data_IF_939444653542
#
_entry.id   IF_939444653542
#
_cell.length_a   1.000
_cell.length_b   1.000
_cell.length_c   1.000
_cell.angle_alpha   90.00
_cell.angle_beta   90.00
_cell.angle_gamma   90.00
#
_symmetry.space_group_name_H-M   'P 1'
#
loop_
_entity.id
_entity.type
_entity.pdbx_description
1 polymer ?
#
# COMPACT_ATOMS: atom_id res chain seq x y z
N UNK A 1 24.32 25.87 23.81
CA UNK A 1 23.24 26.31 24.27
C UNK A 1 21.86 25.10 24.84
N UNK A 2 22.26 25.12 26.07
CA UNK A 2 21.14 24.12 27.17
C UNK A 2 21.12 24.78 28.06
N UNK A 3 19.66 24.75 28.14
CA UNK A 3 19.27 25.00 29.27
C UNK A 3 17.29 24.14 29.96
N UNK A 4 18.49 23.35 31.03
CA UNK A 4 17.30 22.62 31.49
C UNK A 4 16.82 23.73 32.72
N UNK A 5 15.35 23.58 33.55
CA UNK A 5 15.31 24.46 34.62
C UNK A 5 14.10 23.10 35.01
N UNK A 6 14.49 23.43 36.40
CA UNK A 6 13.72 22.02 37.70
C UNK A 6 12.56 22.96 38.24
N UNK A 7 11.28 21.72 38.44
CA UNK A 7 10.36 22.19 39.17
C UNK A 7 10.35 23.49 40.07
N UNK A 8 9.48 23.47 40.77
CA UNK A 8 8.41 23.87 41.75
C UNK A 8 7.13 23.85 41.64
N UNK A 9 6.13 23.02 42.56
CA UNK A 9 5.12 22.91 43.14
C UNK A 9 4.49 23.89 43.72
N UNK A 10 3.38 24.48 43.95
CA UNK A 10 2.18 25.33 44.85
C UNK A 10 1.65 25.97 44.27
N UNK A 11 0.03 26.17 44.62
CA UNK A 11 -0.69 26.03 45.42
C UNK A 11 -1.77 26.80 45.77
N UNK A 12 -3.37 26.50 46.37
CA UNK A 12 -4.27 26.82 47.12
C UNK A 12 -5.06 27.41 45.76
N UNK A 13 -6.63 27.06 45.64
CA UNK A 13 -7.69 27.45 46.48
C UNK A 13 -7.93 29.02 46.42
N UNK A 14 -9.08 29.42 46.10
CA UNK A 14 -10.27 30.01 46.51
C UNK A 14 -11.59 29.97 45.40
N UNK A 15 -12.65 29.53 46.25
CA UNK A 15 -13.96 29.53 46.14
C UNK A 15 -14.04 31.24 45.67
N UNK A 16 -15.65 31.16 44.42
CA UNK A 16 -16.51 32.46 44.17
C UNK A 16 -17.52 32.20 43.57
N UNK A 17 -18.59 31.72 44.24
CA UNK A 17 -19.99 32.24 43.30
C UNK A 17 -20.56 31.96 42.41
N UNK A 18 -21.33 30.73 42.22
CA UNK A 18 -22.04 30.04 41.73
C UNK A 18 -23.38 31.24 41.69
N UNK A 19 -24.09 32.10 40.25
CA UNK A 19 -25.42 32.56 40.43
C UNK A 19 -26.24 31.29 39.52
N UNK A 20 -27.37 30.73 40.51
CA UNK A 20 -28.21 29.79 39.31
C UNK A 20 -29.37 31.02 38.77
N UNK A 21 -29.30 30.67 37.72
CA UNK A 21 -30.57 31.34 36.91
C UNK A 21 -30.91 30.19 37.16
N UNK A 22 -32.39 30.29 37.18
CA UNK A 22 -33.20 29.18 37.43
C UNK A 22 -33.99 28.94 36.60
N UNK A 23 -33.45 28.23 35.27
CA UNK A 23 -34.59 27.13 34.71
C UNK A 23 -33.04 26.19 33.69
N UNK A 24 -33.55 24.65 34.61
CA UNK A 24 -32.67 24.01 33.64
C UNK A 24 -32.58 22.26 35.00
N UNK A 25 -33.53 21.54 34.91
CA UNK A 25 -33.23 20.17 35.18
C UNK A 25 -31.73 19.88 35.50
N UNK A 26 -32.88 19.45 37.26
CA UNK A 26 -31.54 18.86 37.89
C UNK A 26 -30.84 17.51 37.64
N UNK A 27 -29.43 17.91 37.42
CA UNK A 27 -29.07 16.83 37.50
C UNK A 27 -28.65 16.26 39.06
N UNK A 28 -28.68 15.17 39.68
CA UNK A 28 -28.25 14.76 41.21
C UNK A 28 -27.01 14.31 40.48
N UNK A 29 -25.66 14.38 41.57
CA UNK A 29 -24.20 13.59 41.13
C UNK A 29 -24.33 12.74 42.41
N UNK A 30 -24.93 11.43 42.75
CA UNK A 30 -24.73 10.39 43.59
C UNK A 30 -23.72 9.94 44.05
N UNK A 31 -22.92 10.06 44.89
CA UNK A 31 -21.99 9.37 46.01
C UNK A 31 -22.20 8.15 45.30
N UNK A 32 -21.89 7.14 45.08
CA UNK A 32 -22.03 5.63 44.81
C UNK A 32 -21.37 4.75 45.72
N UNK A 33 -21.51 4.39 46.88
CA UNK A 33 -21.09 3.40 47.66
C UNK A 33 -22.05 2.16 47.59
N UNK A 34 -21.12 0.90 46.80
CA UNK A 34 -22.03 -0.51 46.42
C UNK A 34 -22.11 -0.70 44.83
N UNK A 35 -22.12 -1.84 44.53
CA UNK A 35 -22.18 -2.71 43.39
C UNK A 35 -23.35 -2.52 42.76
N UNK A 36 -24.03 -1.52 42.68
CA UNK A 36 -24.93 -1.10 41.44
C UNK A 36 -25.33 0.34 40.80
N UNK A 37 -24.50 0.14 39.24
CA UNK A 37 -24.38 0.84 38.45
C UNK A 37 -26.37 1.61 38.38
N UNK A 38 -26.56 2.86 39.19
CA UNK A 38 -28.12 2.74 38.94
C UNK A 38 -28.36 3.58 37.75
N UNK A 39 -28.34 2.87 36.68
CA UNK A 39 -29.32 3.39 35.63
C UNK A 39 -30.29 4.52 35.40
N UNK A 40 -30.41 5.57 35.59
CA UNK A 40 -31.51 6.82 36.03
C UNK A 40 -32.54 6.29 34.86
N UNK A 41 -34.00 5.78 35.27
CA UNK A 41 -35.03 5.37 34.50
C UNK A 41 -35.35 6.58 33.30
N UNK A 42 -34.85 7.34 33.27
CA UNK A 42 -35.07 8.93 32.54
C UNK A 42 -33.96 9.00 31.39
N UNK A 43 -32.85 8.19 31.49
CA UNK A 43 -31.56 8.19 30.81
C UNK A 43 -31.76 7.59 29.45
N UNK A 44 -33.27 6.75 29.46
CA UNK A 44 -33.36 5.80 27.82
C UNK A 44 -33.96 7.47 26.70
N UNK A 45 -34.86 8.06 27.87
CA UNK A 45 -35.34 8.99 27.31
C UNK A 45 -34.65 9.98 26.77
N UNK A 46 -33.99 10.35 27.02
CA UNK A 46 -33.14 11.76 27.05
C UNK A 46 -31.85 10.99 26.19
N UNK A 47 -31.54 9.95 25.78
CA UNK A 47 -30.72 8.75 24.51
C UNK A 47 -31.43 8.77 23.77
N UNK A 48 -32.88 8.36 23.42
CA UNK A 48 -33.72 8.42 22.24
C UNK A 48 -34.21 10.05 21.73
N UNK A 49 -33.88 11.09 22.75
CA UNK A 49 -34.23 12.51 22.07
C UNK A 49 -32.96 12.49 21.55
N UNK A 50 -31.66 12.55 22.24
CA UNK A 50 -30.33 12.54 21.90
C UNK A 50 -30.29 12.23 20.46
N UNK A 51 -30.26 11.06 20.15
CA UNK A 51 -30.08 9.97 18.73
C UNK A 51 -31.56 10.73 17.74
N UNK A 52 -32.25 11.23 18.11
CA UNK A 52 -33.13 11.83 17.57
C UNK A 52 -32.83 12.99 16.68
N UNK A 53 -31.75 13.64 17.85
CA UNK A 53 -31.46 15.04 17.48
C UNK A 53 -30.38 14.84 16.69
N UNK A 54 -29.28 14.08 17.06
CA UNK A 54 -28.35 13.56 15.86
C UNK A 54 -28.91 12.96 14.80
N UNK A 55 -29.90 12.01 14.67
CA UNK A 55 -29.96 12.20 13.18
C UNK A 55 -31.04 13.28 12.40
N UNK A 56 -31.57 13.74 13.39
CA UNK A 56 -31.97 15.39 12.35
C UNK A 56 -31.16 16.11 12.40
N UNK A 57 -30.04 16.70 12.91
CA UNK A 57 -28.80 17.17 12.35
C UNK A 57 -27.77 16.93 11.43
N UNK A 58 -28.06 15.05 10.71
CA UNK A 58 -27.40 14.58 9.99
C UNK A 58 -28.19 14.84 8.81
N UNK A 59 -29.44 14.23 8.92
CA UNK A 59 -30.51 14.93 7.80
C UNK A 59 -30.79 16.41 7.24
N UNK A 60 -30.12 17.21 8.13
CA UNK A 60 -30.48 19.02 7.88
C UNK A 60 -29.31 18.94 6.97
N UNK A 61 -28.39 18.75 7.52
CA UNK A 61 -26.97 18.68 6.72
C UNK A 61 -26.89 18.06 5.62
N UNK A 62 -27.25 16.28 5.36
CA UNK A 62 -27.58 16.11 3.77
C UNK A 62 -28.36 17.20 2.91
N UNK A 63 -29.70 17.77 3.61
CA UNK A 63 -30.18 18.64 2.88
C UNK A 63 -29.38 19.51 2.12
N UNK A 64 -28.43 20.38 3.62
CA UNK A 64 -28.07 21.20 3.10
C UNK A 64 -27.20 21.27 1.95
N UNK A 65 -26.30 20.07 2.06
CA UNK A 65 -25.35 19.44 0.77
C UNK A 65 -26.11 19.59 -0.21
N UNK A 66 -27.36 18.67 -0.31
CA UNK A 66 -28.43 18.59 -1.48
C UNK A 66 -28.57 19.66 -2.47
N UNK A 67 -28.88 20.44 -1.60
CA UNK A 67 -29.34 22.14 -1.89
C UNK A 67 -28.22 22.66 -2.99
N UNK A 68 -26.81 22.94 -1.85
CA UNK A 68 -25.98 23.00 -2.69
C UNK A 68 -25.82 22.73 -4.07
N UNK A 69 -25.38 21.17 -4.05
CA UNK A 69 -25.82 20.52 -5.36
C UNK A 69 -26.04 20.68 -6.61
N UNK A 70 -27.58 21.21 -6.27
CA UNK A 70 -28.43 21.63 -6.86
C UNK A 70 -28.25 23.01 -7.76
N UNK A 71 -27.95 24.05 -6.99
CA UNK A 71 -27.15 25.22 -7.55
C UNK A 71 -25.93 24.92 -8.19
N UNK A 72 -25.03 24.21 -7.82
CA UNK A 72 -23.88 23.88 -8.40
C UNK A 72 -23.99 23.61 -10.17
N UNK A 73 -25.11 22.31 -10.19
CA UNK A 73 -25.35 21.58 -11.29
C UNK A 73 -25.95 22.90 -12.05
N UNK A 74 -26.80 23.22 -11.84
CA UNK A 74 -27.78 24.17 -12.09
C UNK A 74 -26.62 25.75 -13.35
N UNK A 75 -25.49 26.18 -12.93
CA UNK A 75 -24.84 27.15 -12.99
C UNK A 75 -23.25 26.02 -13.97
N UNK A 76 -23.50 26.91 -14.92
CA UNK A 76 -22.80 26.31 -16.28
C UNK A 76 -21.24 26.59 -15.45
N UNK A 77 -20.80 27.54 -14.97
CA UNK A 77 -19.86 28.38 -14.69
C UNK A 77 -19.18 27.30 -13.90
N UNK A 78 -19.87 26.72 -12.88
CA UNK A 78 -19.33 25.88 -11.73
C UNK A 78 -19.08 24.25 -12.66
N UNK A 79 -20.04 24.27 -12.99
CA UNK A 79 -19.63 22.79 -14.09
C UNK A 79 -18.70 23.25 -14.75
N UNK A 80 -18.15 24.12 -15.36
CA UNK A 80 -17.00 24.27 -16.17
C UNK A 80 -15.83 23.97 -15.44
N UNK A 81 -16.06 24.90 -14.32
CA UNK A 81 -14.59 24.72 -12.97
C UNK A 81 -14.31 23.46 -12.72
N UNK A 82 -15.06 22.44 -12.39
CA UNK A 82 -15.40 21.29 -12.29
C UNK A 82 -14.55 20.63 -13.20
N UNK A 83 -15.26 20.27 -14.21
CA UNK A 83 -14.62 19.81 -15.51
C UNK A 83 -13.41 20.14 -15.87
N UNK A 84 -12.42 21.34 -15.50
CA UNK A 84 -11.59 21.45 -16.13
C UNK A 84 -10.48 21.09 -14.68
N UNK A 85 -10.45 21.14 -13.78
CA UNK A 85 -10.38 20.88 -11.95
C UNK A 85 -10.02 19.04 -12.42
N UNK A 86 -11.38 18.32 -12.90
CA UNK A 86 -10.88 16.87 -12.97
C UNK A 86 -10.09 16.83 -14.49
N UNK A 87 -10.63 17.30 -15.22
CA UNK A 87 -9.15 17.40 -16.40
C UNK A 87 -7.69 17.34 -16.01
N UNK A 88 -7.35 18.50 -15.32
CA UNK A 88 -6.27 18.50 -14.70
C UNK A 88 -5.59 17.68 -13.35
N UNK A 89 -6.32 17.08 -12.86
CA UNK A 89 -6.15 15.89 -12.21
C UNK A 89 -6.12 14.32 -12.68
N UNK A 90 -6.98 14.41 -13.89
CA UNK A 90 -6.55 13.09 -14.75
C UNK A 90 -5.10 13.39 -15.40
N UNK A 91 -4.92 14.74 -15.63
CA UNK A 91 -3.60 14.85 -16.38
C UNK A 91 -2.16 14.65 -15.88
N UNK A 92 -2.56 14.92 -14.52
CA UNK A 92 -1.21 14.64 -13.39
C UNK A 92 -1.30 12.95 -13.31
N UNK A 93 -2.59 12.53 -13.21
CA UNK A 93 -2.23 11.24 -12.59
C UNK A 93 -1.96 10.65 -13.24
N UNK A 94 -2.02 10.80 -15.23
CA UNK A 94 -0.94 9.64 -16.09
C UNK A 94 -0.09 10.25 -16.93
N UNK A 95 0.16 11.81 -16.37
CA UNK A 95 1.22 11.89 -17.02
C UNK A 95 2.38 12.29 -16.34
N UNK A 96 2.00 12.50 -14.64
CA UNK A 96 3.68 12.93 -13.97
C UNK A 96 3.84 11.41 -13.28
N UNK A 97 5.19 11.66 -12.99
CA UNK A 97 5.79 10.39 -11.85
C UNK A 97 5.94 11.09 -10.98
N UNK A 98 6.26 11.48 -10.17
CA UNK A 98 6.67 11.81 -9.02
C UNK A 98 5.35 12.15 -7.92
N UNK A 99 4.34 13.01 -8.53
CA UNK A 99 3.07 13.05 -8.16
C UNK A 99 1.83 12.73 -8.42
N UNK A 100 2.09 11.67 -9.36
CA UNK A 100 1.03 10.87 -9.69
C UNK A 100 1.05 9.38 -8.85
N UNK A 101 0.02 9.20 -7.78
CA UNK A 101 0.10 8.20 -7.56
C UNK A 101 -0.64 7.04 -8.15
N UNK A 102 -0.82 6.98 -9.14
CA UNK A 102 -0.92 6.14 -10.29
C UNK A 102 0.22 5.82 -11.17
N UNK A 103 1.32 5.96 -10.93
CA UNK A 103 2.75 6.09 -11.41
C UNK A 103 3.36 5.60 -10.20
N UNK A 104 3.04 6.14 -8.65
CA UNK A 104 4.07 5.55 -7.60
C UNK A 104 3.62 3.79 -7.65
N UNK A 105 2.43 4.22 -7.62
CA UNK A 105 1.60 2.46 -7.49
C UNK A 105 2.08 1.27 -8.23
N UNK A 106 2.08 1.49 -9.42
CA UNK A 106 2.70 0.88 -10.18
C UNK A 106 4.36 0.27 -10.25
N UNK A 107 4.86 1.58 -9.76
CA UNK A 107 6.63 1.54 -9.40
C UNK A 107 6.60 0.48 -8.41
N UNK A 108 5.88 0.85 -7.42
CA UNK A 108 5.99 0.11 -6.45
C UNK A 108 5.67 -1.40 -6.40
N UNK A 109 4.64 -1.89 -7.30
CA UNK A 109 4.36 -3.24 -7.74
C UNK A 109 5.21 -3.62 -8.32
N UNK A 110 5.80 -3.24 -9.23
CA UNK A 110 7.28 -3.70 -9.93
C UNK A 110 8.28 -4.09 -9.30
N UNK A 111 8.51 -2.56 -8.44
CA UNK A 111 9.61 -2.78 -6.88
C UNK A 111 9.74 -3.82 -6.19
N UNK A 112 8.73 -3.89 -5.82
CA UNK A 112 8.13 -5.60 -4.82
C UNK A 112 8.35 -6.81 -5.52
N UNK A 113 7.95 -6.90 -6.84
CA UNK A 113 8.31 -8.30 -7.44
C UNK A 113 9.66 -8.29 -8.12
N UNK A 114 10.48 -7.26 -8.38
CA UNK A 114 11.81 -7.61 -8.49
C UNK A 114 12.61 -7.83 -6.67
N UNK A 115 12.24 -6.79 -5.75
CA UNK A 115 12.95 -6.91 -4.77
C UNK A 115 12.42 -8.69 -4.07
N UNK A 116 11.37 -8.86 -4.43
CA UNK A 116 10.63 -10.21 -4.10
C UNK A 116 11.77 -11.18 -4.24
N UNK A 117 12.61 -11.12 -6.00
CA UNK A 117 13.20 -11.86 -6.48
C UNK A 117 15.22 -11.70 -5.68
N UNK A 118 14.77 -10.60 -5.76
CA UNK A 118 16.47 -10.28 -4.71
C UNK A 118 16.52 -11.15 -4.22
N UNK A 119 15.69 -11.18 -3.16
CA UNK A 119 15.69 -11.76 -1.56
C UNK A 119 15.56 -13.27 -1.97
N UNK A 120 14.70 -13.99 -2.57
CA UNK A 120 14.41 -15.17 -2.41
C UNK A 120 15.58 -16.08 -4.01
N UNK A 121 15.91 -15.26 -4.70
CA UNK A 121 16.81 -16.36 -6.20
C UNK A 121 18.40 -16.94 -5.87
N UNK A 122 18.88 -16.49 -4.41
CA UNK A 122 19.68 -16.85 -4.01
C UNK A 122 20.35 -18.46 -3.18
N UNK A 123 18.33 -19.21 -2.49
CA UNK A 123 18.01 -19.56 -2.29
C UNK A 123 17.27 -20.43 -2.93
N UNK A 124 16.55 -20.61 -3.89
CA UNK A 124 15.64 -21.21 -4.84
C UNK A 124 16.36 -22.28 -5.97
N UNK A 125 16.29 -23.33 -5.47
CA UNK A 125 16.83 -24.45 -5.97
C UNK A 125 16.54 -24.96 -7.60
N UNK A 126 17.17 -24.89 -8.49
CA UNK A 126 17.07 -24.86 -9.92
C UNK A 126 18.28 -25.72 -10.85
N UNK A 127 17.62 -26.65 -11.59
CA UNK A 127 18.32 -27.50 -11.93
C UNK A 127 17.56 -28.51 -13.30
N UNK A 128 18.30 -29.48 -13.75
CA UNK A 128 17.75 -30.58 -14.87
C UNK A 128 17.81 -29.82 -16.24
N UNK A 129 17.72 -30.95 -17.09
CA UNK A 129 17.72 -30.57 -18.86
C UNK A 129 16.95 -30.29 -19.25
N UNK A 130 16.71 -29.89 -20.40
CA UNK A 130 15.68 -29.89 -21.72
C UNK A 130 14.09 -30.48 -20.79
N UNK A 131 13.22 -29.98 -21.31
CA UNK A 131 11.75 -30.30 -20.87
C UNK A 131 11.81 -31.04 -19.44
N UNK A 132 12.41 -30.22 -18.90
CA UNK A 132 11.88 -30.37 -17.14
C UNK A 132 12.59 -32.14 -16.62
N UNK A 133 13.62 -32.21 -17.52
CA UNK A 133 13.87 -33.63 -17.27
C UNK A 133 15.13 -33.74 -16.01
N UNK A 134 15.42 -34.32 -15.51
CA UNK A 134 16.64 -34.94 -14.32
C UNK A 134 17.92 -34.80 -14.91
N UNK A 135 18.60 -34.45 -14.55
CA UNK A 135 20.38 -34.28 -14.81
C UNK A 135 21.23 -35.17 -14.37
N UNK A 136 22.04 -35.59 -14.74
CA UNK A 136 23.63 -36.32 -14.19
C UNK A 136 24.58 -35.33 -13.60
N UNK A 137 24.85 -34.33 -14.54
CA UNK A 137 25.88 -33.50 -14.13
C UNK A 137 25.97 -32.01 -14.94
N UNK A 138 24.26 -31.57 -14.97
CA UNK A 138 24.32 -30.76 -15.87
C UNK A 138 24.33 -29.24 -15.23
N UNK A 139 24.94 -28.30 -15.95
CA UNK A 139 25.26 -27.09 -14.64
C UNK A 139 24.60 -25.68 -16.10
N UNK A 140 24.23 -25.11 -15.38
CA UNK A 140 23.55 -23.83 -16.33
C UNK A 140 23.79 -22.53 -15.21
N UNK A 141 24.17 -21.86 -16.04
CA UNK A 141 24.31 -20.19 -15.39
C UNK A 141 23.76 -18.72 -16.16
N UNK A 142 23.43 -18.94 -15.49
CA UNK A 142 22.39 -17.28 -15.85
C UNK A 142 22.87 -16.09 -15.33
N UNK A 143 23.46 -15.08 -16.22
CA UNK A 143 24.42 -14.12 -15.78
C UNK A 143 23.55 -13.01 -15.32
N UNK A 144 23.81 -12.03 -14.71
CA UNK A 144 23.14 -10.76 -13.76
C UNK A 144 22.13 -11.28 -13.31
N UNK A 145 22.09 -12.30 -12.58
CA UNK A 145 20.96 -13.04 -11.11
C UNK A 145 21.76 -13.07 -10.29
N UNK A 146 20.59 -12.42 -8.79
CA UNK A 146 20.98 -12.36 -7.68
C UNK A 146 21.53 -13.97 -7.03
N UNK A 147 23.19 -14.24 -7.27
CA UNK A 147 23.24 -15.17 -7.06
C UNK A 147 23.95 -15.15 -5.61
N UNK A 148 24.41 -16.41 -4.59
CA UNK A 148 25.00 -16.32 -3.50
C UNK A 148 26.32 -16.03 -3.41
N UNK A 149 26.97 -14.57 -3.31
CA UNK A 149 27.66 -13.87 -3.34
C UNK A 149 28.48 -13.49 -4.84
N UNK A 150 27.46 -13.62 -5.83
CA UNK A 150 27.64 -14.31 -7.05
C UNK A 150 26.83 -12.73 -7.99
N UNK A 151 27.21 -12.88 -9.02
CA UNK A 151 25.83 -11.76 -9.76
C UNK A 151 25.65 -12.47 -11.21
N UNK A 152 25.18 -14.15 -10.57
CA UNK A 152 25.02 -15.18 -11.67
C UNK A 152 24.21 -16.26 -10.50
N UNK A 153 23.09 -16.22 -11.20
CA UNK A 153 22.60 -18.03 -10.02
C UNK A 153 22.88 -19.01 -11.01
N UNK A 154 23.59 -20.25 -10.58
CA UNK A 154 23.63 -21.40 -10.83
C UNK A 154 22.67 -22.16 -10.46
N UNK A 155 22.44 -22.97 -11.63
CA UNK A 155 21.35 -24.36 -11.46
C UNK A 155 22.34 -25.81 -11.53
N UNK A 156 22.50 -26.23 -10.68
CA UNK A 156 23.07 -27.39 -10.73
C UNK A 156 22.38 -28.34 -10.00
N UNK A 157 21.34 -28.68 -9.26
CA UNK A 157 20.65 -29.64 -8.88
C UNK A 157 20.08 -30.76 -10.07
N UNK A 158 21.13 -31.08 -9.55
CA UNK A 158 21.45 -32.98 -9.89
C UNK A 158 20.62 -34.04 -9.77
N UNK A 159 20.37 -35.03 -10.20
CA UNK A 159 19.57 -36.44 -10.03
C UNK A 159 18.23 -36.27 -9.42
N UNK A 160 17.63 -35.04 -9.71
CA UNK A 160 16.25 -35.05 -8.86
C UNK A 160 15.66 -33.93 -10.14
N UNK A 161 14.21 -34.68 -9.94
CA UNK A 161 13.26 -34.05 -11.11
C UNK A 161 12.63 -33.14 -11.21
N UNK A 162 13.04 -31.67 -12.05
CA UNK A 162 12.13 -30.57 -11.84
C UNK A 162 10.82 -30.88 -12.08
N UNK A 163 10.14 -29.71 -10.64
CA UNK A 163 8.82 -29.70 -10.28
C UNK A 163 8.29 -29.11 -8.84
N UNK A 164 7.09 -29.37 -8.99
CA UNK A 164 6.27 -28.94 -7.70
C UNK A 164 7.15 -30.00 -5.90
N UNK A 165 7.91 -28.57 -5.13
CA UNK A 165 8.91 -28.97 -4.00
C UNK A 165 10.10 -29.78 -4.72
N UNK A 166 10.32 -29.49 -6.29
CA UNK A 166 11.78 -30.15 -6.64
C UNK A 166 12.38 -28.85 -6.80
N UNK A 167 13.62 -29.23 -7.83
CA UNK A 167 14.11 -28.04 -8.55
C UNK A 167 13.46 -27.20 -9.47
N UNK A 168 13.24 -26.13 -9.62
CA UNK A 168 13.07 -24.91 -11.14
C UNK A 168 13.31 -25.62 -12.05
N UNK A 169 12.38 -25.94 -12.88
CA UNK A 169 13.28 -26.18 -14.34
C UNK A 169 14.31 -25.45 -15.09
N UNK A 170 14.74 -25.85 -16.36
CA UNK A 170 15.60 -24.55 -16.95
C UNK A 170 14.61 -24.02 -17.16
N UNK A 171 13.43 -24.20 -17.94
CA UNK A 171 12.70 -23.79 -18.69
C UNK A 171 11.95 -22.42 -18.23
N UNK A 172 11.44 -23.13 -16.83
CA UNK A 172 10.44 -22.08 -16.00
C UNK A 172 11.96 -21.13 -15.44
N UNK A 173 12.79 -21.20 -15.79
CA UNK A 173 14.05 -20.54 -14.82
C UNK A 173 14.41 -19.57 -16.26
N UNK A 174 14.24 -19.93 -17.26
CA UNK A 174 14.68 -18.83 -18.83
C UNK A 174 13.42 -18.27 -18.88
N UNK A 175 12.14 -17.92 -18.03
CA UNK A 175 11.23 -17.08 -18.47
C UNK A 175 11.62 -16.26 -17.29
N UNK A 176 11.57 -16.59 -16.02
CA UNK A 176 11.83 -15.79 -14.92
C UNK A 176 12.85 -15.02 -15.49
N UNK A 177 14.33 -15.52 -15.93
CA UNK A 177 15.14 -14.71 -16.22
C UNK A 177 14.98 -13.71 -16.75
N UNK A 178 14.21 -14.12 -17.77
CA UNK A 178 13.86 -13.21 -19.21
C UNK A 178 12.95 -11.92 -18.32
N UNK A 179 11.64 -12.31 -17.97
CA UNK A 179 11.05 -11.35 -17.26
C UNK A 179 12.15 -10.64 -16.29
N UNK A 180 12.73 -10.81 -15.74
CA UNK A 180 13.48 -9.86 -14.61
C UNK A 180 14.66 -9.11 -15.37
N UNK A 181 15.15 -9.41 -16.63
CA UNK A 181 16.49 -8.85 -16.86
C UNK A 181 15.47 -7.51 -18.07
N UNK A 182 14.19 -8.06 -18.14
CA UNK A 182 13.49 -7.12 -19.01
C UNK A 182 12.83 -5.73 -17.72
N UNK A 183 12.58 -6.18 -16.20
CA UNK A 183 12.21 -5.22 -15.58
C UNK A 183 13.10 -4.74 -14.67
N UNK A 184 14.49 -5.17 -14.63
CA UNK A 184 15.39 -4.46 -14.26
C UNK A 184 16.21 -3.96 -15.57
N UNK A 185 16.26 -4.07 -16.59
CA UNK A 185 16.64 -2.59 -17.32
C UNK A 185 15.88 -1.45 -18.04
N UNK A 186 14.32 -2.13 -18.12
CA UNK A 186 13.49 -0.66 -17.68
C UNK A 186 13.47 -0.11 -16.48
N UNK A 187 13.37 -0.85 -15.10
CA UNK A 187 13.83 0.07 -14.15
C UNK A 187 14.63 0.98 -14.35
N UNK A 188 16.12 0.55 -14.62
CA UNK A 188 17.13 0.90 -14.80
C UNK A 188 17.25 2.50 -15.84
N UNK A 189 16.38 1.94 -16.61
CA UNK A 189 16.08 3.37 -17.41
C UNK A 189 15.16 4.15 -17.48
N UNK A 190 14.43 3.71 -16.32
CA UNK A 190 13.11 4.99 -15.62
C UNK A 190 12.09 5.09 -16.43
N UNK A 191 10.82 3.81 -15.49
CA UNK A 191 9.62 3.80 -16.13
C UNK A 191 8.89 5.25 -16.85
N UNK A 192 8.45 5.10 -18.15
CA UNK A 192 8.12 6.35 -18.35
C UNK A 192 6.54 6.26 -17.68
N UNK A 193 5.73 7.58 -17.62
CA UNK A 193 4.45 8.20 -17.41
C UNK A 193 3.64 7.27 -18.29
N UNK A 194 2.33 7.06 -17.33
CA UNK A 194 1.36 6.20 -17.83
C UNK A 194 0.72 6.53 -18.99
N UNK A 195 0.51 7.77 -19.68
CA UNK A 195 0.48 8.22 -20.59
C UNK A 195 1.05 7.84 -22.25
N UNK A 196 2.12 7.14 -21.80
CA UNK A 196 3.48 7.09 -22.76
C UNK A 196 3.59 5.57 -23.05
N UNK A 197 2.58 5.12 -23.87
CA UNK A 197 2.58 3.41 -23.81
C UNK A 197 3.30 2.67 -25.34
N UNK A 198 3.78 3.13 -26.19
CA UNK A 198 5.04 3.61 -27.18
C UNK A 198 6.66 3.28 -26.49
N UNK A 199 7.10 2.92 -25.80
CA UNK A 199 8.43 3.12 -25.39
C UNK A 199 8.95 1.74 -25.37
N UNK A 200 9.58 1.74 -25.67
CA UNK A 200 10.92 0.37 -26.33
C UNK A 200 12.11 0.98 -25.73
N UNK A 201 12.54 -0.54 -25.28
CA UNK A 201 14.15 -0.94 -24.16
C UNK A 201 13.98 -2.09 -25.09
N UNK A 202 15.97 -2.03 -25.53
CA UNK A 202 16.41 -3.43 -26.00
C UNK A 202 16.91 -3.78 -24.63
N UNK A 203 17.02 -5.22 -24.63
CA UNK A 203 17.53 -6.23 -23.57
C UNK A 203 18.41 -6.73 -23.82
N UNK A 204 19.22 -7.47 -23.09
CA UNK A 204 20.32 -8.41 -23.59
C UNK A 204 20.59 -9.09 -22.33
N UNK A 205 20.72 -10.05 -22.28
CA UNK A 205 20.82 -11.11 -21.15
C UNK A 205 22.08 -12.35 -21.47
N UNK A 206 22.56 -12.97 -20.73
CA UNK A 206 23.42 -14.43 -21.20
C UNK A 206 23.51 -15.36 -20.14
N UNK A 207 23.57 -16.71 -20.35
CA UNK A 207 23.30 -17.85 -19.77
C UNK A 207 24.33 -18.74 -20.22
N UNK A 208 24.91 -20.04 -19.40
CA UNK A 208 25.76 -20.50 -20.12
C UNK A 208 25.41 -22.10 -20.07
N UNK A 209 25.54 -23.17 -20.44
CA UNK A 209 25.72 -24.42 -20.04
C UNK A 209 26.99 -25.24 -20.08
N UNK A 210 26.70 -25.91 -19.44
CA UNK A 210 28.53 -26.75 -19.15
C UNK A 210 28.10 -28.28 -18.23
N UNK A 211 28.88 -29.38 -18.47
CA UNK A 211 28.49 -30.68 -17.71
C UNK A 211 28.34 -31.56 -19.30
N UNK A 212 28.53 -33.16 -18.99
CA UNK A 212 28.02 -34.12 -19.77
C UNK A 212 26.55 -34.19 -19.75
N UNK A 213 25.86 -34.20 -21.09
CA UNK A 213 24.96 -34.46 -21.57
C UNK A 213 23.66 -33.41 -20.45
N UNK A 214 24.54 -32.04 -20.79
CA UNK A 214 23.74 -30.95 -20.69
C UNK A 214 22.91 -30.22 -21.95
N UNK A 215 21.92 -30.64 -21.85
CA UNK A 215 20.99 -29.79 -23.43
C UNK A 215 20.25 -28.76 -23.46
N UNK A 216 20.70 -28.17 -22.34
CA UNK A 216 19.52 -26.68 -21.91
C UNK A 216 19.63 -25.68 -22.96
#
# INVERSE_FOLDING_TARGET
MKKHILSLTLGSLLVSTLSAEDDGFYMSAGYQIGEAAQMVKNTKGIQDLSDRYESLNNLLTQYSTLNTLIKLSADPSAINGVRNDLGASAKNLIGDKTNSPAYQAVLLAINAAVGFWNVVGYVTQCGGNANGTASTSSTTIFNNEPGYRSTSITCSLNWHAPGYYGPMSIENFKKLNEAYQILQTALKNGLPALKENNGKVNVTYTYTCSGEGNDN
#
